data_IF_714160356979
#
_entry.id   IF_714160356979
#
_cell.length_a   1.000
_cell.length_b   1.000
_cell.length_c   1.000
_cell.angle_alpha   90.00
_cell.angle_beta   90.00
_cell.angle_gamma   90.00
#
_symmetry.space_group_name_H-M   'P 1'
#
loop_
_entity.id
_entity.type
_entity.pdbx_description
1 polymer ?
#
# COMPACT_ATOMS: atom_id res chain seq x y z
N UNK A 1 29.41 -36.96 -11.65
CA UNK A 1 29.83 -36.62 -12.96
C UNK A 1 28.55 -36.30 -13.86
N UNK A 2 27.62 -37.59 -14.07
CA UNK A 2 26.48 -37.78 -14.87
C UNK A 2 24.93 -36.80 -14.43
N UNK A 3 25.27 -37.27 -13.09
CA UNK A 3 24.21 -36.62 -12.21
C UNK A 3 24.08 -34.78 -12.30
N UNK A 4 25.69 -33.92 -12.63
CA UNK A 4 25.66 -32.38 -12.47
C UNK A 4 25.37 -32.58 -13.90
N UNK A 5 25.72 -33.55 -14.73
CA UNK A 5 25.45 -33.26 -16.25
C UNK A 5 23.89 -33.59 -16.58
N UNK A 6 23.16 -33.63 -16.05
CA UNK A 6 21.28 -33.91 -15.85
C UNK A 6 21.08 -32.38 -15.63
N UNK A 7 21.68 -32.03 -14.23
CA UNK A 7 21.20 -31.16 -13.65
C UNK A 7 21.26 -29.59 -14.49
N UNK A 8 22.51 -29.36 -15.26
CA UNK A 8 22.99 -28.53 -16.43
C UNK A 8 22.26 -28.40 -17.34
N UNK A 9 21.60 -29.71 -17.94
CA UNK A 9 21.00 -29.57 -19.44
C UNK A 9 19.64 -29.39 -18.39
N UNK A 10 18.69 -29.86 -17.25
CA UNK A 10 17.86 -29.20 -17.19
C UNK A 10 17.36 -27.58 -17.18
N UNK A 11 18.58 -27.28 -16.45
CA UNK A 11 18.79 -25.97 -16.36
C UNK A 11 19.19 -25.11 -17.43
N UNK A 12 19.78 -25.26 -18.47
CA UNK A 12 19.83 -25.14 -19.75
C UNK A 12 17.91 -24.58 -20.86
N UNK A 13 17.51 -25.98 -20.33
CA UNK A 13 15.66 -26.02 -20.95
C UNK A 13 15.48 -25.16 -20.47
N UNK A 14 15.10 -25.09 -19.12
CA UNK A 14 14.03 -24.19 -18.43
C UNK A 14 14.06 -22.81 -18.47
N UNK A 15 15.68 -22.52 -18.25
CA UNK A 15 15.81 -21.34 -18.76
C UNK A 15 15.71 -20.56 -20.22
N UNK A 16 16.11 -22.08 -21.38
CA UNK A 16 15.87 -21.08 -22.56
C UNK A 16 14.27 -20.96 -22.92
N UNK A 17 13.71 -21.97 -22.57
CA UNK A 17 11.92 -21.66 -22.10
C UNK A 17 11.78 -20.41 -21.82
N UNK A 18 12.09 -20.57 -20.60
CA UNK A 18 11.95 -18.81 -20.00
C UNK A 18 12.48 -17.81 -21.16
N UNK A 19 13.44 -18.04 -21.93
CA UNK A 19 13.75 -17.08 -22.33
C UNK A 19 13.07 -16.53 -23.64
N UNK A 20 12.53 -17.83 -24.11
CA UNK A 20 12.12 -18.10 -25.32
C UNK A 20 10.24 -16.85 -24.88
N UNK A 21 9.97 -17.73 -23.69
CA UNK A 21 8.87 -17.03 -22.69
C UNK A 21 8.09 -15.67 -23.12
N UNK A 22 9.70 -15.05 -22.96
CA UNK A 22 9.48 -13.58 -22.63
C UNK A 22 9.90 -12.79 -23.94
N UNK A 23 10.82 -13.63 -25.07
CA UNK A 23 10.89 -12.96 -26.18
C UNK A 23 9.61 -12.64 -26.79
N UNK A 24 8.38 -13.83 -26.46
CA UNK A 24 7.30 -13.83 -27.10
C UNK A 24 6.84 -12.80 -26.60
N UNK A 25 6.46 -12.35 -25.09
CA UNK A 25 6.02 -11.56 -24.47
C UNK A 25 5.57 -10.01 -24.67
N UNK A 26 7.40 -10.22 -24.93
CA UNK A 26 7.97 -8.71 -25.63
C UNK A 26 7.19 -8.60 -27.13
N UNK A 27 7.43 -9.73 -28.25
CA UNK A 27 6.85 -9.61 -29.28
C UNK A 27 5.20 -8.97 -29.30
N UNK A 28 4.72 -9.57 -28.31
CA UNK A 28 2.93 -9.20 -28.28
C UNK A 28 3.13 -8.09 -27.76
N UNK A 29 3.67 -7.42 -26.46
CA UNK A 29 3.65 -6.31 -26.65
C UNK A 29 4.10 -4.84 -27.22
N UNK A 30 4.98 -5.23 -28.56
CA UNK A 30 4.93 -4.37 -29.28
C UNK A 30 3.92 -4.34 -29.80
N UNK A 31 3.04 -5.61 -30.60
CA UNK A 31 1.85 -4.78 -31.00
C UNK A 31 0.57 -4.67 -30.27
N UNK A 32 0.62 -4.73 -29.62
CA UNK A 32 -0.81 -4.98 -28.28
C UNK A 32 -0.91 -3.45 -28.25
N UNK A 33 -2.65 -2.55 -28.75
CA UNK A 33 -2.08 -1.31 -28.51
C UNK A 33 -2.78 -1.32 -26.62
N UNK A 34 -1.91 -0.20 -25.98
CA UNK A 34 -2.32 -0.11 -24.60
C UNK A 34 -4.01 0.28 -24.65
N UNK A 35 -4.67 -0.60 -23.26
CA UNK A 35 -5.78 -0.82 -22.89
C UNK A 35 -6.08 1.21 -22.83
N UNK A 36 -7.33 1.63 -23.41
CA UNK A 36 -7.14 2.76 -22.57
C UNK A 36 -8.80 2.87 -21.99
N UNK A 37 -9.04 2.95 -20.69
CA UNK A 37 -10.15 3.06 -20.38
C UNK A 37 -10.47 4.13 -19.75
N UNK A 38 -12.12 4.16 -19.90
CA UNK A 38 -12.32 5.50 -19.84
C UNK A 38 -12.48 6.31 -18.71
N UNK A 39 -12.47 7.37 -18.77
CA UNK A 39 -12.37 8.52 -17.72
C UNK A 39 -13.81 8.19 -16.37
N UNK A 40 -13.59 7.37 -15.49
CA UNK A 40 -14.44 7.09 -14.67
C UNK A 40 -15.15 8.46 -13.60
N UNK A 41 -15.87 9.18 -13.13
CA UNK A 41 -16.27 10.21 -12.17
C UNK A 41 -15.24 10.05 -10.95
N UNK A 42 -14.99 11.05 -10.87
CA UNK A 42 -14.18 10.87 -9.16
C UNK A 42 -15.28 11.45 -8.29
N UNK A 43 -15.94 10.44 -8.11
CA UNK A 43 -16.80 10.67 -7.07
C UNK A 43 -17.32 9.53 -6.19
N UNK A 44 -16.07 8.51 -5.54
CA UNK A 44 -15.85 7.66 -4.97
C UNK A 44 -15.37 8.28 -3.61
N UNK A 45 -15.72 8.00 -2.24
CA UNK A 45 -14.98 8.20 -1.30
C UNK A 45 -13.84 7.27 -1.27
N UNK A 46 -12.68 7.60 -0.69
CA UNK A 46 -11.64 6.63 -0.33
C UNK A 46 -11.14 6.82 1.36
N UNK A 47 -11.14 5.95 1.90
CA UNK A 47 -10.20 5.98 3.15
C UNK A 47 -8.38 5.38 2.79
N UNK A 48 -7.75 6.30 3.31
CA UNK A 48 -6.22 5.78 3.31
C UNK A 48 -5.75 5.19 4.61
N UNK A 49 -5.60 4.60 4.87
CA UNK A 49 -4.86 3.56 5.71
C UNK A 49 -3.28 3.46 6.61
N UNK A 50 -2.70 3.87 7.12
CA UNK A 50 -1.57 4.10 7.31
C UNK A 50 -0.81 3.28 8.88
N UNK A 51 -0.21 2.49 8.93
CA UNK A 51 0.25 1.96 9.90
C UNK A 51 2.03 2.50 10.07
N UNK A 52 1.63 3.05 11.56
CA UNK A 52 3.12 4.08 11.38
C UNK A 52 3.87 3.62 12.83
N UNK A 53 5.05 3.91 12.85
CA UNK A 53 6.05 3.23 14.66
C UNK A 53 6.85 4.22 14.49
N UNK A 54 7.30 4.98 14.90
CA UNK A 54 8.13 6.34 15.04
C UNK A 54 8.67 6.64 13.96
N UNK A 55 7.93 6.99 12.68
CA UNK A 55 7.84 7.64 11.40
C UNK A 55 7.65 9.22 11.04
N UNK A 56 8.12 10.25 12.67
CA UNK A 56 7.52 11.41 12.77
C UNK A 56 8.74 11.62 11.44
N UNK A 57 9.65 11.65 11.25
CA UNK A 57 10.58 12.59 9.98
C UNK A 57 10.23 12.25 8.70
N UNK A 58 9.52 10.87 8.22
CA UNK A 58 8.70 10.72 7.18
C UNK A 58 7.14 11.22 6.96
N UNK A 59 6.92 10.51 8.12
CA UNK A 59 4.93 10.69 7.75
C UNK A 59 4.68 11.76 6.86
N UNK A 60 5.09 13.26 7.07
CA UNK A 60 4.55 14.42 6.96
C UNK A 60 4.71 14.16 4.91
N UNK A 61 5.80 13.70 4.38
CA UNK A 61 5.95 14.03 3.38
C UNK A 61 4.82 12.69 2.27
N UNK A 62 4.42 11.81 3.33
CA UNK A 62 3.31 10.44 2.82
C UNK A 62 1.91 11.07 2.36
N UNK A 63 1.80 11.69 4.26
CA UNK A 63 0.56 12.78 3.76
C UNK A 63 0.28 13.74 2.55
N UNK A 64 1.51 14.58 2.82
CA UNK A 64 1.43 15.49 1.62
C UNK A 64 1.59 14.94 0.27
N UNK A 65 2.40 13.67 0.23
CA UNK A 65 1.58 12.90 -1.65
C UNK A 65 0.14 12.67 -1.53
N UNK A 66 -0.20 12.08 -0.77
CA UNK A 66 -1.61 11.68 -1.04
C UNK A 66 -2.60 12.77 -1.07
N UNK A 67 -2.33 14.24 -0.10
CA UNK A 67 -3.46 15.61 -0.19
C UNK A 67 -2.69 16.10 -1.58
N UNK A 68 -2.13 16.18 -2.18
CA UNK A 68 -1.41 16.67 -3.53
C UNK A 68 -1.77 15.94 -4.65
N UNK A 69 -2.81 14.52 -4.59
CA UNK A 69 -3.12 14.05 -5.36
C UNK A 69 -3.83 14.30 -7.10
N UNK A 70 -4.19 14.13 -7.30
CA UNK A 70 -4.95 14.87 -8.61
C UNK A 70 -6.69 14.48 -8.57
N UNK A 71 -6.95 13.40 -7.58
CA UNK A 71 -8.10 13.37 -7.15
C UNK A 71 -8.74 14.31 -5.93
N UNK A 72 -10.45 14.52 -6.24
CA UNK A 72 -10.41 15.69 -5.25
C UNK A 72 -10.19 14.85 -3.48
N UNK A 73 -9.42 15.93 -3.01
CA UNK A 73 -9.05 15.38 -1.33
C UNK A 73 -9.84 16.02 -0.51
N UNK A 74 -11.00 16.34 -0.44
CA UNK A 74 -12.63 16.21 0.23
C UNK A 74 -13.02 14.70 -0.10
N UNK A 75 -12.75 13.90 -1.12
CA UNK A 75 -13.08 12.56 -1.04
C UNK A 75 -11.63 11.32 -0.28
N UNK A 76 -10.78 12.07 0.21
CA UNK A 76 -9.75 11.22 0.50
C UNK A 76 -9.71 11.73 1.76
N UNK A 77 -10.04 10.53 2.94
CA UNK A 77 -9.64 10.74 4.37
C UNK A 77 -8.72 9.49 4.20
N UNK A 78 -7.43 10.48 5.34
CA UNK A 78 -6.09 9.96 5.84
C UNK A 78 -6.83 9.17 7.08
N UNK A 79 -7.00 7.93 7.86
CA UNK A 79 -6.65 7.54 8.75
C UNK A 79 -5.17 6.28 9.43
N UNK A 80 -4.86 6.81 10.79
CA UNK A 80 -3.18 6.41 10.94
C UNK A 80 -3.74 5.73 12.11
N UNK A 81 -3.06 4.71 11.93
CA UNK A 81 -2.56 4.54 13.32
C UNK A 81 -1.22 4.36 13.91
N UNK A 82 -0.96 4.78 15.23
CA UNK A 82 0.25 5.45 14.97
C UNK A 82 0.65 3.66 16.77
N UNK A 83 1.28 2.71 15.89
CA UNK A 83 1.35 1.35 16.52
C UNK A 83 2.61 1.44 17.62
N UNK A 84 2.32 1.48 19.15
CA UNK A 84 3.96 1.54 19.88
C UNK A 84 4.11 2.46 20.01
N UNK A 85 4.15 3.94 18.78
CA UNK A 85 5.12 4.92 19.08
C UNK A 85 5.37 5.72 20.25
N UNK A 86 6.82 6.43 20.31
CA UNK A 86 7.74 6.78 21.42
C UNK A 86 7.82 8.12 20.91
N UNK A 87 7.66 9.10 19.83
CA UNK A 87 7.94 9.92 19.34
C UNK A 87 6.60 10.53 18.82
N UNK A 88 6.76 11.87 18.21
CA UNK A 88 5.80 12.49 18.25
C UNK A 88 4.59 12.29 16.78
N UNK A 89 5.06 11.01 15.89
CA UNK A 89 4.77 10.52 14.90
C UNK A 89 3.01 10.90 14.95
N UNK A 90 1.85 10.71 15.83
CA UNK A 90 0.76 11.00 16.06
C UNK A 90 0.46 12.17 15.90
N UNK A 91 0.88 13.20 16.77
CA UNK A 91 0.93 14.47 16.89
C UNK A 91 1.18 15.48 15.35
N UNK A 92 2.31 14.52 14.63
CA UNK A 92 2.86 15.56 13.25
C UNK A 92 1.69 14.63 12.31
N UNK A 93 0.87 13.43 12.34
CA UNK A 93 -0.41 13.52 11.86
C UNK A 93 -1.27 14.03 11.86
N UNK A 94 -1.57 14.35 12.88
CA UNK A 94 -2.84 14.93 13.81
C UNK A 94 -3.14 16.09 12.97
N UNK A 95 -1.80 17.23 12.94
CA UNK A 95 -1.64 18.68 12.51
C UNK A 95 -1.62 18.52 10.78
N UNK A 96 -1.58 17.26 10.33
CA UNK A 96 -1.68 17.79 9.23
C UNK A 96 -2.94 17.09 8.77
N UNK A 97 -4.01 16.94 9.39
CA UNK A 97 -5.19 17.08 9.39
C UNK A 97 -6.00 15.53 9.51
N UNK A 98 -4.69 14.47 9.51
CA UNK A 98 -5.16 12.90 9.64
C UNK A 98 -5.71 12.44 11.06
N UNK A 99 -6.89 11.43 10.59
CA UNK A 99 -7.26 10.97 11.74
C UNK A 99 -6.38 10.08 12.32
N UNK A 100 -6.26 10.06 13.23
CA UNK A 100 -5.25 9.52 14.39
C UNK A 100 -5.94 8.54 15.32
N UNK A 101 -5.61 7.45 15.52
CA UNK A 101 -5.67 6.45 16.42
C UNK A 101 -4.39 5.75 17.27
N UNK A 102 -4.13 5.88 18.60
CA UNK A 102 -2.99 5.53 19.22
C UNK A 102 -3.59 3.90 19.43
N UNK A 103 -1.98 3.51 19.45
CA UNK A 103 -2.43 1.82 20.20
C UNK A 103 -0.87 1.68 20.73
N UNK A 104 -0.97 1.03 21.65
CA UNK A 104 0.08 0.46 22.68
C UNK A 104 -0.58 -1.15 22.71
N UNK A 105 0.41 -1.72 22.33
CA UNK A 105 0.04 -3.87 22.80
C UNK A 105 1.42 -4.24 22.38
N UNK A 106 2.24 -4.38 23.19
CA UNK A 106 3.47 -5.24 23.40
C UNK A 106 3.23 -6.27 22.87
N UNK A 107 2.09 -6.95 23.21
CA UNK A 107 1.80 -8.76 23.04
C UNK A 107 1.48 -9.02 21.28
N UNK A 108 0.59 -8.06 21.22
CA UNK A 108 0.25 -8.13 19.01
C UNK A 108 0.89 -7.28 18.43
N UNK A 109 2.20 -7.48 17.84
CA UNK A 109 3.15 -6.52 17.57
C UNK A 109 2.86 -6.74 16.48
N UNK A 110 3.08 -5.79 14.96
CA UNK A 110 3.07 -5.97 13.38
C UNK A 110 2.03 -5.20 12.92
N UNK A 111 1.90 -4.91 11.82
CA UNK A 111 1.57 -3.60 10.95
C UNK A 111 -0.20 -4.19 10.96
N UNK A 112 -0.58 -5.78 10.52
CA UNK A 112 -1.34 -6.76 10.60
C UNK A 112 -2.41 -6.40 11.74
N UNK A 113 -1.92 -6.45 12.91
CA UNK A 113 -2.44 -6.58 13.57
C UNK A 113 -2.76 -4.75 14.50
N UNK A 114 -2.13 -4.15 13.92
CA UNK A 114 -2.24 -2.45 13.66
C UNK A 114 -3.19 -2.12 12.90
N UNK A 115 -3.35 -2.74 11.82
CA UNK A 115 -4.48 -2.76 10.83
C UNK A 115 -5.57 -2.71 11.11
N UNK A 116 -5.89 -3.74 11.58
CA UNK A 116 -6.52 -4.53 12.53
C UNK A 116 -7.55 -4.05 13.37
N UNK A 117 -6.77 -3.80 14.19
CA UNK A 117 -7.25 -2.50 15.27
C UNK A 117 -7.81 -1.18 14.83
N UNK A 118 -7.12 -0.58 13.56
CA UNK A 118 -7.67 0.36 13.34
C UNK A 118 -9.40 0.19 12.79
N UNK A 119 -8.89 -0.68 11.55
CA UNK A 119 -10.51 -0.82 10.88
C UNK A 119 -11.65 -1.47 11.93
N UNK A 120 -10.78 -2.29 13.33
CA UNK A 120 -11.67 -2.44 14.35
C UNK A 120 -12.75 -1.18 14.51
N UNK A 121 -11.88 -0.71 15.38
CA UNK A 121 -11.94 0.99 16.12
C UNK A 121 -13.27 1.67 14.63
N UNK A 122 -13.01 2.05 13.06
CA UNK A 122 -13.76 2.41 12.72
C UNK A 122 -14.87 1.83 12.12
N UNK A 123 -15.04 0.69 12.33
CA UNK A 123 -16.51 0.07 11.87
C UNK A 123 -17.44 -0.21 13.06
N UNK A 124 -16.46 0.03 14.85
CA UNK A 124 -17.14 0.26 15.94
C UNK A 124 -17.87 1.57 16.35
N UNK A 125 -16.84 2.58 15.28
CA UNK A 125 -17.65 3.37 15.44
C UNK A 125 -18.30 4.47 14.07
N UNK A 126 -18.98 3.69 13.35
CA UNK A 126 -19.67 3.57 12.01
C UNK A 126 -18.75 4.74 11.02
N UNK A 127 -17.49 4.69 11.53
CA UNK A 127 -16.03 5.39 10.50
C UNK A 127 -15.87 5.25 9.10
N UNK A 128 -16.36 3.65 8.69
CA UNK A 128 -16.37 2.73 8.07
C UNK A 128 -17.34 3.30 7.01
N UNK A 129 -18.60 3.60 7.10
CA UNK A 129 -19.69 3.46 6.19
C UNK A 129 -19.73 3.94 5.39
N UNK A 130 -19.01 6.02 5.21
CA UNK A 130 -18.88 6.59 3.80
C UNK A 130 -18.24 6.21 3.02
N UNK A 131 -17.36 5.03 3.01
CA UNK A 131 -15.91 5.00 1.93
C UNK A 131 -16.23 3.95 0.96
N UNK A 132 -15.96 4.08 -0.15
CA UNK A 132 -16.27 2.76 -1.29
C UNK A 132 -15.24 1.97 -1.47
N UNK A 133 -13.75 2.14 -0.82
CA UNK A 133 -13.11 1.68 -0.73
C UNK A 133 -11.62 2.20 0.54
N UNK A 134 -10.86 1.04 0.82
CA UNK A 134 -9.81 1.11 1.47
C UNK A 134 -8.32 0.78 0.60
N UNK A 135 -7.39 1.82 1.24
CA UNK A 135 -6.03 1.78 0.27
C UNK A 135 -5.08 1.59 1.49
N UNK A 136 -4.75 0.59 1.70
CA UNK A 136 -3.29 0.56 2.40
C UNK A 136 -2.18 1.32 2.04
N UNK A 137 -1.23 2.24 2.99
CA UNK A 137 -0.04 2.54 2.63
C UNK A 137 0.67 2.40 3.47
N UNK A 138 2.42 2.08 3.73
CA UNK A 138 3.24 2.17 4.30
C UNK A 138 4.08 3.42 4.56
N UNK A 139 4.45 3.52 5.69
CA UNK A 139 4.28 5.12 6.54
C UNK A 139 5.93 5.20 5.12
N UNK A 140 6.38 4.47 5.15
CA UNK A 140 7.90 4.98 4.58
C UNK A 140 7.66 5.12 3.03
N UNK A 141 6.88 4.90 2.29
CA UNK A 141 6.75 4.85 1.43
C UNK A 141 7.03 6.22 0.73
N UNK A 142 8.26 6.64 -0.22
CA UNK A 142 8.61 7.56 -1.14
C UNK A 142 7.68 7.68 -2.44
#
# INVERSE_FOLDING_TARGET
MVLLSVLDILLVIVGGAGMVYQAVCILISLFTKPIRFPQAPMDKRYAVLISARNEANVIGNLITCIQTQTYPSELIDIWLVADNCTDNTAEVARNMGCHVIERFNKELVGKGYALTYLLDRMNESGASDPYDAFFVFDADNK
#
